data_IF_824555478617
#
_entry.id   IF_824555478617
#
_cell.length_a   1.000
_cell.length_b   1.000
_cell.length_c   1.000
_cell.angle_alpha   90.00
_cell.angle_beta   90.00
_cell.angle_gamma   90.00
#
_symmetry.space_group_name_H-M   'P 1'
#
loop_
_entity.id
_entity.type
_entity.pdbx_description
1 polymer ?
#
# COMPACT_ATOMS: atom_id res chain seq x y z
N UNK A 1 -9.83 -18.58 -1.35
CA UNK A 1 -8.62 -17.64 -1.22
C UNK A 1 -8.85 -15.88 -1.40
N UNK A 2 -10.30 -15.98 -2.27
CA UNK A 2 -10.49 -14.35 -1.61
C UNK A 2 -11.62 -14.73 -1.10
N UNK A 3 -11.53 -14.94 0.49
CA UNK A 3 -12.52 -14.62 1.20
C UNK A 3 -12.95 -12.63 0.94
N UNK A 4 -13.90 -12.21 0.76
CA UNK A 4 -14.95 -10.84 0.39
C UNK A 4 -14.51 -9.54 1.09
N UNK A 5 -12.87 -9.50 1.71
CA UNK A 5 -12.61 -8.75 2.24
C UNK A 5 -11.17 -8.76 1.99
N UNK A 6 -10.21 -7.93 0.95
CA UNK A 6 -10.49 -6.40 0.80
C UNK A 6 -10.87 -5.82 -0.38
N UNK A 7 -12.09 -5.84 -0.93
CA UNK A 7 -12.63 -4.88 -2.44
C UNK A 7 -13.13 -3.87 -2.23
N UNK A 8 -12.58 -2.99 -0.62
CA UNK A 8 -13.37 -1.80 -0.38
C UNK A 8 -12.11 -1.31 0.50
N UNK A 9 -11.84 -0.21 0.26
CA UNK A 9 -10.91 0.87 1.50
C UNK A 9 -11.48 0.38 2.74
N UNK A 10 -10.43 0.31 3.32
CA UNK A 10 -10.52 0.54 5.18
C UNK A 10 -11.02 1.52 5.73
N UNK A 11 -11.98 0.85 6.55
CA UNK A 11 -12.09 2.54 7.34
C UNK A 11 -11.05 3.37 8.06
N UNK A 12 -9.93 2.86 8.48
CA UNK A 12 -8.90 4.04 8.89
C UNK A 12 -8.28 4.74 8.01
N UNK A 13 -8.22 3.51 6.73
CA UNK A 13 -7.44 4.46 5.32
C UNK A 13 -8.48 5.39 4.28
N UNK A 14 -9.51 5.08 4.94
CA UNK A 14 -10.47 5.93 4.32
C UNK A 14 -10.75 7.53 5.51
N UNK A 15 -10.30 7.35 6.16
CA UNK A 15 -10.39 8.28 7.57
C UNK A 15 -9.35 8.98 6.99
N UNK A 16 -8.43 8.68 7.02
CA UNK A 16 -6.81 9.33 6.82
C UNK A 16 -6.72 9.97 5.93
N UNK A 17 -7.29 9.04 4.42
CA UNK A 17 -7.24 10.03 3.39
C UNK A 17 -8.51 11.51 3.48
N UNK A 18 -9.53 11.32 3.87
CA UNK A 18 -9.97 12.11 3.95
C UNK A 18 -9.31 13.44 4.51
N UNK A 19 -8.76 13.12 5.75
CA UNK A 19 -8.12 14.02 6.39
C UNK A 19 -7.10 14.36 5.98
N UNK A 20 -6.12 13.96 5.22
CA UNK A 20 -5.45 14.25 4.44
C UNK A 20 -5.28 15.71 3.06
N UNK A 21 -6.70 15.24 2.42
CA UNK A 21 -7.46 16.46 2.07
C UNK A 21 -7.92 17.49 2.37
N UNK A 22 -8.28 17.24 3.17
CA UNK A 22 -9.09 18.35 4.37
C UNK A 22 -7.66 19.14 4.87
N UNK A 23 -6.61 18.48 5.38
CA UNK A 23 -5.83 19.54 5.64
C UNK A 23 -5.10 20.06 4.64
N UNK A 24 -5.32 19.42 3.75
CA UNK A 24 -4.36 20.11 2.08
C UNK A 24 -5.12 21.23 1.78
N UNK A 25 -6.46 21.40 1.85
CA UNK A 25 -7.48 22.48 1.38
C UNK A 25 -7.40 23.52 2.60
N UNK A 26 -6.73 23.37 3.16
CA UNK A 26 -6.39 24.94 4.37
C UNK A 26 -5.37 25.42 4.21
N UNK A 27 -3.94 24.54 3.03
CA UNK A 27 -2.89 25.18 3.06
C UNK A 27 -2.16 25.54 3.67
N UNK A 28 -1.32 26.91 3.74
CA UNK A 28 -0.64 27.03 4.69
C UNK A 28 -1.24 27.65 6.46
N UNK A 29 -2.20 27.45 6.28
CA UNK A 29 -2.96 27.33 7.74
C UNK A 29 -3.25 25.95 8.64
N UNK A 30 -2.90 24.82 7.31
CA UNK A 30 -2.74 23.21 8.23
C UNK A 30 -1.96 23.35 9.00
N UNK A 31 -1.64 23.04 10.30
CA UNK A 31 -0.67 22.61 10.79
C UNK A 31 0.40 21.43 10.19
N UNK A 32 -0.21 20.51 9.14
CA UNK A 32 0.39 19.28 8.33
C UNK A 32 1.15 20.48 6.82
N UNK A 33 0.97 21.42 7.12
CA UNK A 33 1.37 21.85 5.63
C UNK A 33 2.53 21.79 5.17
N UNK A 34 3.92 21.83 6.43
CA UNK A 34 4.63 21.57 6.09
C UNK A 34 5.26 20.42 5.32
N UNK A 35 5.00 18.81 5.96
CA UNK A 35 4.93 17.97 5.44
C UNK A 35 3.98 17.60 4.17
N UNK A 36 3.12 18.44 4.12
CA UNK A 36 2.21 17.90 2.67
C UNK A 36 2.86 18.53 1.72
N UNK A 37 3.40 19.51 1.99
CA UNK A 37 3.96 20.09 0.33
C UNK A 37 5.29 19.82 0.28
N UNK A 38 5.79 18.67 0.95
CA UNK A 38 6.91 18.09 0.19
C UNK A 38 6.87 16.34 0.36
N UNK A 39 5.02 16.34 -0.41
CA UNK A 39 4.43 14.95 -0.45
C UNK A 39 4.52 14.66 -2.37
N UNK A 40 5.09 13.51 -2.61
CA UNK A 40 4.69 13.59 -4.28
C UNK A 40 3.19 14.16 -4.75
N UNK A 41 3.43 15.37 -5.85
CA UNK A 41 2.80 15.60 -6.49
C UNK A 41 2.16 14.28 -7.59
N UNK A 42 2.83 13.34 -8.26
CA UNK A 42 2.78 12.53 -9.69
C UNK A 42 3.22 11.06 -8.60
N UNK A 43 2.25 9.68 -9.47
CA UNK A 43 3.11 8.85 -8.63
C UNK A 43 3.15 7.82 -9.95
N UNK A 44 3.69 6.73 -10.09
CA UNK A 44 4.56 5.28 -11.25
C UNK A 44 3.43 4.40 -10.97
N UNK A 45 2.19 4.09 -9.77
CA UNK A 45 1.54 2.95 -9.61
C UNK A 45 0.13 3.43 -10.90
N UNK A 46 -0.31 2.37 -11.35
CA UNK A 46 -1.13 1.99 -12.51
C UNK A 46 -2.11 2.95 -12.44
N UNK A 47 -2.80 2.99 -11.18
CA UNK A 47 -3.93 3.92 -10.83
C UNK A 47 -3.93 5.53 -11.89
N UNK A 48 -2.58 5.80 -11.76
CA UNK A 48 -2.79 7.21 -12.82
C UNK A 48 -2.30 7.03 -13.94
N UNK A 49 -1.41 6.04 -14.17
CA UNK A 49 -0.90 6.01 -15.62
C UNK A 49 -2.26 5.78 -16.98
N UNK A 50 -1.85 6.93 -17.96
CA UNK A 50 -2.99 6.65 -18.77
C UNK A 50 -2.73 6.04 -19.87
N UNK A 51 -1.20 5.42 -20.08
CA UNK A 51 -1.16 4.43 -21.22
C UNK A 51 -0.44 2.76 -20.24
N UNK A 52 -1.70 1.90 -20.76
CA UNK A 52 -1.64 0.89 -20.15
C UNK A 52 -0.71 -0.37 -20.21
N UNK A 53 0.61 -0.15 -19.88
CA UNK A 53 1.69 -0.78 -20.11
C UNK A 53 1.26 -2.06 -18.87
N UNK A 54 0.37 -2.19 -18.24
CA UNK A 54 -0.03 -3.90 -17.96
C UNK A 54 -1.24 -4.41 -18.68
N UNK A 55 -2.05 -3.74 -19.37
CA UNK A 55 -3.08 -3.98 -19.80
C UNK A 55 -3.10 -5.97 -19.83
N UNK A 56 -2.39 -6.80 -20.62
CA UNK A 56 -2.39 -7.99 -20.22
C UNK A 56 -2.19 -9.16 -19.57
N UNK A 57 -1.70 -8.17 -18.31
CA UNK A 57 -1.67 -8.34 -16.64
C UNK A 57 -2.72 -8.64 -15.66
N UNK A 58 -2.45 -9.59 -14.61
CA UNK A 58 -3.70 -9.54 -13.29
C UNK A 58 -3.34 -8.06 -12.86
N UNK A 59 -1.91 -7.13 -12.62
CA UNK A 59 -2.44 -6.17 -12.52
C UNK A 59 -3.26 -5.13 -12.69
N UNK A 60 -3.43 -5.06 -14.00
CA UNK A 60 -4.49 -4.70 -15.07
C UNK A 60 -6.00 -4.17 -14.43
N UNK A 61 -5.85 -5.61 -14.18
CA UNK A 61 -7.48 -5.67 -13.50
C UNK A 61 -7.70 -5.51 -12.21
N UNK A 62 -6.59 -5.58 -11.34
CA UNK A 62 -6.80 -5.19 -9.73
C UNK A 62 -6.89 -3.99 -9.73
N UNK A 63 -6.06 -2.84 -10.96
CA UNK A 63 -5.85 -1.67 -11.11
C UNK A 63 -7.24 -1.39 -11.15
N UNK A 64 -8.00 -1.54 -12.53
CA UNK A 64 -9.26 -1.25 -12.94
C UNK A 64 -10.16 -1.24 -11.69
N UNK A 65 -10.57 -2.65 -10.79
CA UNK A 65 -11.24 -3.12 -9.98
C UNK A 65 -11.40 -1.93 -8.62
N UNK A 66 -9.81 -1.89 -8.45
CA UNK A 66 -9.38 -0.55 -7.10
C UNK A 66 -10.10 0.67 -7.69
N UNK A 67 -9.68 1.07 -9.03
CA UNK A 67 -10.42 2.29 -9.31
C UNK A 67 -11.61 2.48 -9.43
N UNK A 68 -12.66 1.43 -10.01
CA UNK A 68 -13.68 1.55 -9.66
C UNK A 68 -14.17 1.48 -8.53
N UNK A 69 -13.61 0.57 -7.47
CA UNK A 69 -14.17 0.65 -6.13
C UNK A 69 -14.07 2.43 -5.22
N UNK A 70 -12.98 2.73 -5.76
CA UNK A 70 -12.63 4.30 -5.16
C UNK A 70 -13.40 5.40 -5.49
N UNK A 71 -13.87 5.04 -7.02
CA UNK A 71 -15.13 5.57 -7.61
C UNK A 71 -16.53 5.89 -7.02
N UNK A 72 -16.58 4.35 -6.63
CA UNK A 72 -17.95 4.52 -6.19
C UNK A 72 -17.37 5.02 -4.50
N UNK A 73 -16.64 4.85 -4.24
CA UNK A 73 -16.59 5.66 -2.51
C UNK A 73 -16.55 7.13 -3.18
N UNK A 74 -15.77 7.62 -3.51
CA UNK A 74 -16.10 9.14 -3.71
C UNK A 74 -17.43 9.62 -4.37
N UNK A 75 -18.31 8.67 -4.99
CA UNK A 75 -19.74 9.28 -5.36
C UNK A 75 -20.72 9.38 -3.91
N UNK A 76 -20.27 7.90 -3.64
CA UNK A 76 -20.84 8.30 -2.03
C UNK A 76 -21.04 9.39 -1.14
N UNK A 77 -19.90 9.81 -0.92
CA UNK A 77 -19.37 10.79 -0.14
C UNK A 77 -20.15 12.34 -1.07
N UNK A 78 -19.80 12.21 -2.30
CA UNK A 78 -20.15 12.78 -3.21
C UNK A 78 -19.82 14.54 -2.93
N UNK A 79 -18.50 14.64 -2.98
CA UNK A 79 -17.32 16.00 -2.42
C UNK A 79 -17.89 16.99 -3.05
N UNK A 80 -17.52 18.22 -2.68
CA UNK A 80 -17.51 19.74 -3.71
C UNK A 80 -16.30 20.30 -3.65
N UNK A 81 -15.45 19.47 -3.08
CA UNK A 81 -14.30 19.97 -2.38
C UNK A 81 -12.81 19.56 -2.86
N UNK A 82 -13.29 18.72 -3.42
CA UNK A 82 -11.62 17.98 -4.46
C UNK A 82 -12.51 16.97 -5.07
N UNK A 83 -12.17 16.75 -6.10
CA UNK A 83 -12.25 15.51 -6.95
C UNK A 83 -11.99 14.02 -6.67
N UNK A 84 -12.01 12.68 -7.74
CA UNK A 84 -11.59 11.60 -7.91
C UNK A 84 -10.06 11.82 -8.14
N UNK A 85 -9.41 12.39 -8.86
CA UNK A 85 -8.18 11.99 -8.47
C UNK A 85 -7.24 12.73 -7.28
N UNK A 86 -7.95 14.18 -7.12
CA UNK A 86 -7.11 13.90 -5.97
C UNK A 86 -7.81 13.41 -4.64
N UNK A 87 -9.16 12.59 -4.73
CA UNK A 87 -8.87 11.46 -3.50
C UNK A 87 -8.14 9.99 -4.06
N UNK A 88 -7.96 9.54 -4.90
CA UNK A 88 -7.03 8.81 -5.65
C UNK A 88 -5.56 8.84 -5.16
N UNK A 89 -4.98 10.30 -5.20
CA UNK A 89 -3.91 10.74 -4.55
C UNK A 89 -3.77 10.85 -3.52
N UNK A 90 -4.89 11.11 -2.17
CA UNK A 90 -4.51 10.94 -1.37
C UNK A 90 -4.23 9.54 -0.33
N UNK A 91 -5.38 9.12 -1.21
CA UNK A 91 -4.98 7.59 -1.01
C UNK A 91 -4.26 6.36 -1.11
N UNK A 92 -3.49 6.79 -2.18
CA UNK A 92 -1.79 6.39 -2.90
C UNK A 92 -0.91 6.91 -1.77
N UNK A 93 -0.95 8.29 -1.28
CA UNK A 93 -0.19 8.80 -0.15
C UNK A 93 -0.42 7.76 0.88
N UNK A 94 -1.48 7.60 1.29
CA UNK A 94 -1.82 6.35 2.79
C UNK A 94 -0.92 5.37 2.71
N UNK A 95 -1.72 4.97 1.15
CA UNK A 95 -1.42 3.34 1.20
C UNK A 95 0.01 2.70 0.84
N UNK A 96 0.90 3.75 0.28
CA UNK A 96 2.57 3.70 -0.26
C UNK A 96 3.30 4.09 0.99
N UNK A 97 2.70 5.16 1.80
CA UNK A 97 3.74 5.59 2.94
C UNK A 97 3.08 5.42 4.55
N UNK A 98 1.74 4.89 4.59
CA UNK A 98 1.54 4.83 5.92
C UNK A 98 2.28 3.51 7.13
N UNK A 99 2.68 3.55 8.27
CA UNK A 99 3.19 2.61 9.20
C UNK A 99 1.74 2.65 9.73
N UNK A 100 1.34 1.21 9.90
CA UNK A 100 0.62 0.18 10.74
C UNK A 100 1.77 -0.03 12.06
N UNK A 101 0.88 1.47 13.47
CA UNK A 101 1.23 1.12 14.77
C UNK A 101 0.11 0.24 15.44
N UNK A 102 0.54 -0.50 16.52
CA UNK A 102 -0.42 -1.10 17.16
C UNK A 102 -1.05 -0.11 17.94
N UNK A 103 -0.90 0.35 18.48
CA UNK A 103 -1.94 1.57 19.15
C UNK A 103 -2.53 3.06 18.69
N UNK A 104 -2.28 2.65 17.41
CA UNK A 104 -2.35 4.09 16.69
C UNK A 104 -3.45 3.59 15.39
N UNK A 105 -3.38 2.52 14.80
CA UNK A 105 -3.83 2.12 13.32
C UNK A 105 -2.70 2.21 12.71
N UNK A 106 -3.26 2.83 11.00
CA UNK A 106 -2.04 3.39 10.06
C UNK A 106 -2.43 4.39 10.53
N UNK A 107 -1.11 4.99 10.44
CA UNK A 107 -0.33 6.62 10.11
C UNK A 107 0.69 7.08 9.27
N UNK A 108 0.19 8.04 9.29
CA UNK A 108 1.89 8.97 8.35
C UNK A 108 2.61 9.71 9.20
N UNK A 109 3.93 9.29 9.20
CA UNK A 109 4.69 9.48 10.24
C UNK A 109 5.82 10.67 9.34
N UNK A 110 5.67 12.01 9.61
CA UNK A 110 6.50 12.90 8.72
C UNK A 110 8.17 12.61 9.07
N UNK A 111 8.77 12.79 7.38
CA UNK A 111 10.42 12.47 7.53
C UNK A 111 10.63 10.39 7.46
N UNK A 112 10.04 10.16 8.41
CA UNK A 112 9.89 8.95 8.44
C UNK A 112 9.47 7.70 7.18
N UNK A 113 8.28 8.56 6.37
CA UNK A 113 7.76 8.03 5.05
C UNK A 113 9.32 8.48 3.92
N UNK A 114 9.62 8.45 3.75
CA UNK A 114 10.56 9.03 3.04
C UNK A 114 11.48 8.27 2.25
N UNK A 115 11.90 6.95 3.77
CA UNK A 115 12.85 6.23 3.74
C UNK A 115 12.34 5.17 2.87
N UNK A 116 13.20 4.54 1.91
CA UNK A 116 12.94 3.90 0.48
C UNK A 116 12.82 2.31 0.78
N UNK A 117 12.37 1.77 0.15
CA UNK A 117 12.96 -0.12 0.59
C UNK A 117 13.61 -0.79 0.26
N UNK A 118 14.10 -1.80 0.76
CA UNK A 118 15.04 -2.99 0.63
C UNK A 118 13.95 -4.38 0.85
N UNK A 119 14.44 -5.09 0.33
CA UNK A 119 14.23 -6.88 0.37
C UNK A 119 14.27 -7.20 1.55
N UNK A 120 15.23 -7.23 1.73
CA UNK A 120 15.80 -8.52 2.81
C UNK A 120 15.84 -7.21 4.22
N UNK A 121 15.49 -7.68 5.10
CA UNK A 121 15.91 -6.96 6.80
C UNK A 121 17.28 -6.67 7.06
N UNK A 122 18.28 -7.08 6.82
CA UNK A 122 19.65 -7.10 6.75
C UNK A 122 19.91 -6.31 5.98
N UNK A 123 19.49 -5.71 4.84
CA UNK A 123 20.06 -4.39 4.34
C UNK A 123 19.16 -3.44 4.44
N UNK A 124 18.07 -3.00 5.32
CA UNK A 124 18.04 -2.44 5.98
C UNK A 124 18.89 -1.63 6.83
N UNK A 125 19.14 -0.32 6.45
CA UNK A 125 19.66 0.68 7.51
C UNK A 125 19.03 1.66 8.86
N UNK A 126 17.49 1.09 8.70
CA UNK A 126 16.07 1.74 9.45
C UNK A 126 15.53 0.93 9.86
N UNK A 127 14.77 1.05 11.44
CA UNK A 127 13.74 0.31 11.24
C UNK A 127 13.08 0.66 12.29
N UNK A 128 11.76 1.02 12.57
CA UNK A 128 10.70 1.26 13.59
C UNK A 128 10.67 0.50 15.21
N UNK A 129 10.37 0.97 16.09
CA UNK A 129 10.34 0.39 17.36
C UNK A 129 9.44 1.14 17.99
N UNK A 130 7.92 1.40 17.17
CA UNK A 130 6.42 1.55 17.50
C UNK A 130 7.07 2.93 18.49
N UNK A 131 5.93 3.01 19.11
CA UNK A 131 6.05 4.51 20.08
C UNK A 131 6.43 4.16 20.98
N UNK A 132 7.30 5.07 21.60
CA UNK A 132 7.57 5.37 23.19
C UNK A 132 6.57 5.84 23.80
N UNK A 133 5.86 4.80 25.02
CA UNK A 133 5.20 5.57 25.59
C UNK A 133 4.61 6.52 26.86
N UNK A 134 6.04 6.41 27.16
CA UNK A 134 6.76 7.72 28.18
C UNK A 134 6.75 8.56 27.59
N UNK A 135 7.42 9.02 26.15
CA UNK A 135 7.88 10.30 25.41
C UNK A 135 6.66 10.59 24.71
N UNK A 136 5.79 9.96 24.14
CA UNK A 136 4.58 9.86 23.22
C UNK A 136 5.03 10.36 21.86
N UNK A 137 5.88 9.70 21.62
CA UNK A 137 6.96 10.02 20.35
C UNK A 137 7.32 8.18 19.22
N UNK A 138 7.44 8.57 18.10
CA UNK A 138 7.44 7.49 17.15
C UNK A 138 9.27 7.42 17.45
N UNK A 139 9.83 6.28 17.29
CA UNK A 139 11.08 5.65 17.20
C UNK A 139 11.66 5.33 16.09
N UNK A 140 12.53 5.91 15.43
CA UNK A 140 13.05 5.32 14.30
C UNK A 140 14.47 4.88 14.85
N UNK A 141 15.22 3.72 14.50
CA UNK A 141 16.61 3.15 14.51
C UNK A 141 17.28 2.77 13.54
N UNK A 142 18.70 3.08 13.79
CA UNK A 142 19.72 2.20 12.75
C UNK A 142 19.63 1.00 12.98
N UNK A 143 19.86 0.01 12.13
CA UNK A 143 20.34 -1.40 12.22
C UNK A 143 21.67 -1.61 12.76
N UNK A 144 22.09 -2.58 12.71
CA UNK A 144 23.31 -3.26 12.81
C UNK A 144 23.75 -2.98 11.29
N UNK A 145 23.38 -2.50 10.38
CA UNK A 145 23.88 -2.57 9.11
C UNK A 145 24.74 -1.08 9.58
N UNK A 146 26.16 -1.25 8.55
CA UNK A 146 27.25 0.07 9.00
C UNK A 146 26.60 1.11 7.63
N UNK A 147 26.68 1.95 8.48
CA UNK A 147 26.07 3.43 8.05
C UNK A 147 27.27 4.32 7.35
N UNK A 148 27.55 4.46 6.32
CA UNK A 148 28.59 5.86 6.01
C UNK A 148 28.00 6.89 5.68
N UNK A 149 29.06 7.97 5.64
CA UNK A 149 28.33 9.74 5.24
C UNK A 149 28.13 9.39 3.38
N UNK A 150 26.83 9.79 3.33
CA UNK A 150 26.32 9.94 2.04
C UNK A 150 25.47 8.33 1.48
N UNK A 151 25.60 7.32 2.12
CA UNK A 151 24.52 6.09 2.34
C UNK A 151 23.13 6.82 2.41
N UNK A 152 22.42 6.08 1.43
CA UNK A 152 20.95 6.03 1.55
C UNK A 152 20.56 5.36 3.06
N UNK A 153 19.56 5.75 3.05
CA UNK A 153 18.81 5.52 4.77
C UNK A 153 17.56 4.91 4.38
N UNK A 154 17.28 3.61 4.24
CA UNK A 154 16.04 2.67 4.02
C UNK A 154 15.40 1.84 4.69
N UNK A 155 14.34 1.52 4.67
CA UNK A 155 13.65 0.55 5.22
C UNK A 155 13.29 -0.67 5.08
N UNK A 156 13.15 -2.16 4.99
CA UNK A 156 12.23 -3.07 4.86
C UNK A 156 10.50 -2.50 4.82
N UNK A 157 9.55 -2.30 3.66
CA UNK A 157 8.99 -2.07 3.91
C UNK A 157 7.77 -3.74 3.88
N UNK A 158 6.94 -3.71 4.65
CA UNK A 158 5.73 -4.61 5.13
C UNK A 158 6.91 -5.92 5.31
N UNK A 159 5.97 -7.23 4.68
CA UNK A 159 7.03 -8.59 4.70
C UNK A 159 7.29 -8.60 3.54
N UNK A 160 7.27 -9.77 2.61
CA UNK A 160 7.48 -10.22 1.60
C UNK A 160 6.55 -9.52 0.49
N UNK A 161 7.37 -8.82 -0.06
CA UNK A 161 6.67 -8.02 -1.43
C UNK A 161 6.99 -8.47 -3.24
N UNK A 162 5.51 -9.38 -3.46
CA UNK A 162 6.28 -9.58 -5.19
C UNK A 162 6.15 -8.02 -5.97
N UNK A 163 6.45 -8.14 -7.41
CA UNK A 163 6.61 -7.35 -7.93
C UNK A 163 5.08 -6.45 -8.47
N UNK A 164 4.22 -7.30 -8.44
CA UNK A 164 2.80 -7.37 -8.73
C UNK A 164 2.39 -6.23 -7.56
N UNK A 165 3.12 -6.23 -5.87
CA UNK A 165 2.34 -5.52 -5.31
C UNK A 165 3.27 -4.23 -5.16
N UNK A 166 4.96 -4.46 -5.45
CA UNK A 166 5.31 -3.27 -4.94
C UNK A 166 4.40 -1.73 -6.81
N UNK A 167 4.44 -2.52 -7.18
CA UNK A 167 4.13 -1.50 -8.49
C UNK A 167 3.00 -1.40 -7.88
N UNK A 168 2.03 -2.29 -8.08
CA UNK A 168 0.32 -1.97 -7.74
C UNK A 168 -0.12 -0.24 -6.74
N UNK A 169 0.79 -0.89 -5.44
CA UNK A 169 0.67 0.02 -3.92
C UNK A 169 1.86 1.25 -4.03
N UNK A 170 2.94 0.88 -4.66
CA UNK A 170 4.25 1.68 -4.10
C UNK A 170 4.54 2.49 -5.83
N UNK A 171 4.33 1.75 -6.86
CA UNK A 171 4.56 2.44 -7.95
C UNK A 171 6.13 1.84 -8.99
N UNK A 172 6.56 0.91 -8.31
CA UNK A 172 7.91 0.58 -8.20
C UNK A 172 7.99 -0.81 -8.56
N UNK A 173 8.87 -2.04 -9.23
CA UNK A 173 9.42 -2.83 -9.20
C UNK A 173 10.98 -3.10 -9.27
N UNK A 174 11.08 -4.42 -8.92
CA UNK A 174 12.58 -4.41 -8.23
C UNK A 174 13.07 -5.56 -9.25
N UNK A 175 14.67 -5.25 -9.68
CA UNK A 175 15.24 -6.52 -10.62
C UNK A 175 15.42 -7.27 -9.64
N UNK A 176 15.35 -8.89 -10.38
CA UNK A 176 15.74 -10.03 -9.42
C UNK A 176 15.25 -10.19 -7.68
N UNK A 177 13.96 -9.74 -7.81
CA UNK A 177 13.41 -9.70 -6.69
C UNK A 177 12.74 -11.05 -5.82
N UNK A 178 14.07 -11.56 -4.51
CA UNK A 178 13.91 -12.81 -4.35
C UNK A 178 12.24 -13.46 -3.85
N UNK A 179 11.80 -12.30 -3.61
CA UNK A 179 9.99 -12.77 -3.31
C UNK A 179 8.65 -12.29 -4.17
N UNK A 180 9.28 -12.50 -5.62
CA UNK A 180 8.89 -12.06 -6.30
C UNK A 180 7.55 -13.39 -6.57
N UNK A 181 6.12 -13.16 -7.00
CA UNK A 181 5.37 -14.02 -7.43
C UNK A 181 4.07 -13.84 -8.29
N UNK A 182 3.26 -14.38 -8.64
CA UNK A 182 2.21 -14.23 -9.32
C UNK A 182 0.84 -14.63 -8.68
N UNK A 183 -0.17 -13.86 -9.15
CA UNK A 183 -1.88 -14.35 -8.39
C UNK A 183 -2.02 -15.46 -9.82
N UNK A 184 -2.27 -16.54 -9.09
CA UNK A 184 -3.00 -17.94 -10.03
C UNK A 184 -4.65 -17.67 -9.28
N UNK A 185 -5.11 -17.32 -10.46
CA UNK A 185 -6.49 -17.32 -9.94
C UNK A 185 -7.29 -19.04 -10.49
N UNK A 186 -8.03 -20.03 -9.94
CA UNK A 186 -8.90 -20.99 -10.03
C UNK A 186 -9.82 -20.31 -10.56
N UNK A 187 -10.79 -21.01 -10.98
CA UNK A 187 -11.73 -20.67 -11.43
C UNK A 187 -12.56 -22.32 -11.05
N UNK A 188 -13.58 -22.38 -10.37
CA UNK A 188 -13.94 -23.57 -9.93
C UNK A 188 -15.04 -23.84 -11.54
N UNK A 189 -15.35 -25.16 -12.47
CA UNK A 189 -16.25 -25.32 -13.69
C UNK A 189 -17.49 -25.49 -12.76
N UNK A 190 -18.63 -24.56 -12.82
CA UNK A 190 -20.12 -24.70 -12.85
C UNK A 190 -20.42 -26.47 -13.00
N UNK A 191 -19.50 -27.28 -14.27
CA UNK A 191 -19.87 -28.92 -14.57
C UNK A 191 -19.33 -29.37 -14.02
N UNK A 192 -18.18 -29.16 -13.27
CA UNK A 192 -17.14 -29.54 -11.91
C UNK A 192 -18.32 -31.15 -11.22
N UNK A 193 -17.19 -31.90 -11.28
CA UNK A 193 -18.03 -33.53 -10.59
C UNK A 193 -18.46 -33.19 -9.69
N UNK A 194 -18.78 -33.41 -8.13
CA UNK A 194 -18.82 -33.41 -7.31
C UNK A 194 -17.19 -34.21 -6.83
N UNK A 195 -16.92 -34.82 -7.34
CA UNK A 195 -15.17 -35.14 -7.11
C UNK A 195 -14.55 -34.51 -7.34
N UNK A 196 -14.69 -33.77 -8.47
CA UNK A 196 -13.35 -32.53 -8.69
C UNK A 196 -13.79 -31.08 -8.04
N UNK A 197 -14.94 -30.72 -7.62
CA UNK A 197 -15.19 -29.53 -6.82
C UNK A 197 -14.53 -30.18 -5.13
N UNK A 198 -14.58 -31.20 -5.10
CA UNK A 198 -14.07 -31.83 -3.59
C UNK A 198 -12.28 -31.67 -3.47
N UNK A 199 -11.95 -32.13 -4.88
CA UNK A 199 -10.57 -31.97 -5.03
C UNK A 199 -10.02 -30.54 -4.87
N UNK A 200 -10.49 -29.75 -6.03
CA UNK A 200 -10.56 -28.27 -5.52
C UNK A 200 -10.38 -27.38 -4.54
N UNK A 201 -11.31 -27.84 -3.52
CA UNK A 201 -11.45 -27.40 -2.08
C UNK A 201 -10.29 -27.96 -1.71
N UNK A 202 -10.03 -29.26 -1.07
CA UNK A 202 -9.40 -29.92 -0.74
C UNK A 202 -7.61 -29.15 -1.28
N UNK A 203 -7.64 -29.00 -2.58
CA UNK A 203 -6.15 -28.31 -2.83
C UNK A 203 -5.67 -26.75 -2.56
N UNK A 204 -7.27 -25.84 -3.02
CA UNK A 204 -7.36 -24.74 -2.35
C UNK A 204 -6.89 -24.62 -0.52
N UNK A 205 -7.51 -25.30 0.54
CA UNK A 205 -7.34 -25.67 1.98
C UNK A 205 -6.15 -26.02 2.18
N UNK A 206 -5.13 -26.63 1.82
CA UNK A 206 -3.60 -27.42 1.66
C UNK A 206 -2.77 -26.00 2.21
N UNK A 207 -2.91 -24.76 2.36
CA UNK A 207 -2.16 -23.49 2.18
C UNK A 207 -1.21 -23.57 3.65
N UNK A 208 -2.14 -23.88 4.34
CA UNK A 208 -1.27 -23.61 5.93
C UNK A 208 -0.95 -25.01 6.76
N UNK A 209 0.29 -25.70 6.25
CA UNK A 209 1.21 -25.65 7.17
C UNK A 209 2.49 -26.12 6.41
N UNK A 210 2.96 -25.05 6.58
CA UNK A 210 4.68 -25.09 6.98
C UNK A 210 5.12 -23.71 8.10
#
# INVERSE_FOLDING_TARGET
VFNQAEQHIDQETLILTLFLLHERSKGIKSFWYPHIQVLPTTFSTPLFHKENYVESTSVYYLTETMRQSMSEVCDLINPKTFTLEDFLWAYTIIDSRGFKLTDFGTTLIPLADFANHVSFAQEASLCSKGVDKQTNRFILKTTDKKIQAGDELCLKYNNELANWQLLLYYGFAIENNPFDSILLEIKMDPNDTYEMEMKKNAFTKFKYVE
#
